data_IF_812517979445
#
_entry.id   IF_812517979445
#
_cell.length_a   1.000
_cell.length_b   1.000
_cell.length_c   1.000
_cell.angle_alpha   90.00
_cell.angle_beta   90.00
_cell.angle_gamma   90.00
#
_symmetry.space_group_name_H-M   'P 1'
#
loop_
_entity.id
_entity.type
_entity.pdbx_description
1 polymer ?
#
# COMPACT_ATOMS: atom_id res chain seq x y z
N UNK A 1 8.74 32.56 -73.32
CA UNK A 1 9.36 31.26 -72.26
C UNK A 1 8.81 31.49 -70.45
N UNK A 2 9.53 32.71 -70.42
CA UNK A 2 9.50 33.03 -68.88
C UNK A 2 8.23 32.53 -68.22
N UNK A 3 6.97 32.61 -68.46
CA UNK A 3 5.30 32.39 -67.67
C UNK A 3 5.69 30.66 -67.73
N UNK A 4 6.09 30.28 -68.36
CA UNK A 4 6.29 28.31 -68.56
C UNK A 4 7.39 28.10 -67.35
N UNK A 5 8.39 28.90 -67.15
CA UNK A 5 9.14 28.32 -66.30
C UNK A 5 8.51 28.52 -65.41
N UNK A 6 8.10 29.82 -64.58
CA UNK A 6 7.25 30.43 -63.26
C UNK A 6 6.45 29.30 -62.91
N UNK A 7 5.30 28.51 -64.19
CA UNK A 7 4.34 27.53 -63.64
C UNK A 7 4.93 25.96 -63.22
N UNK A 8 5.55 25.86 -64.04
CA UNK A 8 6.36 24.51 -64.17
C UNK A 8 7.58 24.70 -62.53
N UNK A 9 8.05 25.90 -62.10
CA UNK A 9 8.97 25.59 -60.76
C UNK A 9 7.63 26.03 -59.75
N UNK A 10 6.55 26.52 -59.81
CA UNK A 10 5.06 26.31 -58.79
C UNK A 10 4.75 24.90 -58.80
N UNK A 11 4.37 24.40 -59.45
CA UNK A 11 3.94 22.79 -59.72
C UNK A 11 4.76 21.72 -58.60
N UNK A 12 6.35 22.66 -59.29
CA UNK A 12 7.50 21.28 -57.79
C UNK A 12 7.47 21.32 -57.09
N UNK A 13 7.19 22.84 -56.31
CA UNK A 13 7.50 23.57 -55.14
C UNK A 13 6.23 23.09 -54.40
N UNK A 14 4.71 23.17 -55.24
CA UNK A 14 3.82 22.63 -54.17
C UNK A 14 3.96 20.97 -54.58
N UNK A 15 4.36 19.98 -54.98
CA UNK A 15 4.54 19.13 -55.19
C UNK A 15 5.20 18.53 -54.00
N UNK A 16 6.64 19.10 -53.65
CA UNK A 16 7.18 19.22 -52.97
C UNK A 16 6.72 19.69 -51.65
N UNK A 17 5.99 20.51 -51.32
CA UNK A 17 5.27 20.51 -50.25
C UNK A 17 4.17 19.46 -49.49
N UNK A 18 3.47 19.56 -50.56
CA UNK A 18 2.32 17.95 -50.42
C UNK A 18 3.04 16.85 -50.54
N UNK A 19 4.09 16.39 -51.02
CA UNK A 19 5.07 15.37 -50.26
C UNK A 19 5.90 15.12 -48.50
N UNK A 20 5.65 16.65 -48.32
CA UNK A 20 6.25 16.55 -46.87
C UNK A 20 4.83 16.53 -46.10
N UNK A 21 3.80 16.54 -46.27
CA UNK A 21 2.79 16.73 -45.11
C UNK A 21 2.33 14.80 -45.26
N UNK A 22 3.06 14.09 -45.99
CA UNK A 22 2.04 12.93 -46.32
C UNK A 22 3.00 11.70 -45.12
N UNK A 23 4.07 12.21 -44.43
CA UNK A 23 4.65 11.24 -43.10
C UNK A 23 4.60 12.13 -41.87
N UNK A 24 3.33 12.21 -41.29
CA UNK A 24 3.22 12.58 -39.82
C UNK A 24 1.67 11.26 -39.88
N UNK A 25 2.51 9.93 -39.42
CA UNK A 25 1.32 9.30 -38.82
C UNK A 25 1.59 9.39 -37.24
N UNK A 26 0.22 9.86 -37.33
CA UNK A 26 0.11 9.90 -35.93
C UNK A 26 -0.61 8.30 -35.14
N UNK A 27 0.67 7.68 -34.88
CA UNK A 27 0.71 6.48 -34.31
C UNK A 27 -0.68 6.95 -33.11
N UNK A 28 -1.22 5.90 -33.01
CA UNK A 28 -2.41 5.78 -32.69
C UNK A 28 -1.73 4.41 -31.24
N UNK A 29 -1.88 4.72 -30.25
CA UNK A 29 -2.09 3.35 -29.00
C UNK A 29 -2.89 2.47 -29.22
N UNK A 30 -3.14 1.55 -29.30
CA UNK A 30 -4.04 0.25 -29.09
C UNK A 30 -4.08 -0.43 -28.24
N UNK A 31 -5.12 -0.76 -27.92
CA UNK A 31 -5.41 -1.58 -26.23
C UNK A 31 -4.88 -3.01 -26.81
N UNK A 32 -3.92 -3.37 -26.27
CA UNK A 32 -3.21 -5.31 -26.44
C UNK A 32 -4.55 -5.72 -25.73
N UNK A 33 -5.32 -6.15 -26.14
CA UNK A 33 -6.42 -7.27 -26.02
C UNK A 33 -6.00 -8.89 -26.10
N UNK A 34 -4.98 -9.58 -27.00
CA UNK A 34 -4.83 -10.70 -27.28
C UNK A 34 -4.06 -11.25 -26.23
N UNK A 35 -4.09 -11.46 -25.37
CA UNK A 35 -2.78 -11.97 -23.71
C UNK A 35 -3.60 -13.04 -23.08
N UNK A 36 -3.06 -13.90 -22.31
CA UNK A 36 -3.25 -14.48 -21.31
C UNK A 36 -2.94 -13.93 -19.87
N UNK A 37 -3.46 -13.65 -18.69
CA UNK A 37 -3.35 -13.30 -17.61
C UNK A 37 -3.41 -14.50 -16.50
N UNK A 38 -2.40 -14.94 -15.80
CA UNK A 38 -3.06 -15.71 -14.20
C UNK A 38 -2.62 -15.34 -12.93
N UNK A 39 -3.26 -14.92 -12.51
CA UNK A 39 -3.28 -13.95 -10.84
C UNK A 39 -3.53 -15.27 -9.31
N UNK A 40 -2.48 -14.70 -8.58
CA UNK A 40 -2.69 -15.13 -7.39
C UNK A 40 -3.07 -13.72 -6.38
N UNK A 41 -4.13 -13.51 -5.07
CA UNK A 41 -4.89 -13.05 -4.58
C UNK A 41 -3.82 -13.82 -2.77
N UNK A 42 -3.14 -12.96 -2.21
CA UNK A 42 -2.55 -13.49 -1.04
C UNK A 42 -2.68 -12.58 0.42
N UNK A 43 -2.40 -13.15 1.57
CA UNK A 43 -1.64 -11.89 2.43
C UNK A 43 -0.64 -11.59 2.39
N UNK A 44 -0.01 -10.07 2.90
CA UNK A 44 1.66 -9.71 2.28
C UNK A 44 2.75 -10.56 2.46
N UNK A 45 2.70 -11.81 3.85
CA UNK A 45 3.28 -12.89 4.07
C UNK A 45 3.32 -13.90 2.73
N UNK A 46 2.39 -13.94 2.08
CA UNK A 46 2.09 -14.88 1.01
C UNK A 46 1.61 -15.52 1.27
N UNK A 47 0.57 -16.04 2.75
CA UNK A 47 -0.46 -16.87 3.03
C UNK A 47 -1.36 -16.94 2.14
N UNK A 48 -2.13 -17.70 1.69
CA UNK A 48 -3.08 -17.76 0.90
C UNK A 48 -4.33 -17.84 1.55
N UNK A 49 -5.12 -17.30 1.03
CA UNK A 49 -6.83 -17.25 1.50
C UNK A 49 -7.25 -18.40 1.28
N UNK A 50 -8.48 -18.40 2.27
CA UNK A 50 -9.19 -19.90 2.47
C UNK A 50 -10.43 -19.39 3.55
N UNK A 51 -11.60 -20.58 3.18
CA UNK A 51 -12.75 -20.32 3.91
C UNK A 51 -12.73 -19.70 5.65
N UNK A 52 -11.09 -20.13 6.19
CA UNK A 52 -11.33 -19.58 7.42
C UNK A 52 -10.21 -18.89 7.53
N UNK A 53 -9.66 -18.05 6.50
CA UNK A 53 -8.67 -17.16 6.56
C UNK A 53 -9.29 -15.45 7.02
N UNK A 54 -8.94 -15.21 7.96
CA UNK A 54 -9.31 -13.51 8.66
C UNK A 54 -8.62 -12.68 8.34
N UNK A 55 -9.22 -11.65 7.74
CA UNK A 55 -8.16 -10.37 7.25
C UNK A 55 -8.53 -9.58 7.68
N UNK A 56 -7.42 -8.41 8.21
CA UNK A 56 -8.05 -7.49 9.09
C UNK A 56 -8.51 -6.26 8.51
N UNK A 57 -9.72 -5.43 9.18
CA UNK A 57 -10.29 -4.47 8.26
C UNK A 57 -9.24 -3.68 7.31
N UNK A 58 -7.91 -3.15 7.54
CA UNK A 58 -7.23 -2.28 7.10
C UNK A 58 -5.88 -3.23 6.82
N UNK A 59 -5.99 -4.46 6.71
CA UNK A 59 -4.91 -5.10 6.14
C UNK A 59 -4.61 -5.04 4.98
N UNK A 60 -3.36 -5.40 4.09
CA UNK A 60 -2.87 -5.17 3.04
C UNK A 60 -3.08 -6.50 1.94
N UNK A 61 -3.60 -6.97 1.32
CA UNK A 61 -3.66 -8.20 0.46
C UNK A 61 -2.70 -7.73 -1.00
N UNK A 62 -1.49 -8.63 -1.24
CA UNK A 62 -0.94 -8.89 -2.47
C UNK A 62 -1.63 -9.43 -3.35
N UNK A 63 -1.13 -8.56 -4.84
CA UNK A 63 -2.03 -9.20 -5.63
C UNK A 63 -0.68 -9.48 -6.59
N UNK A 64 -0.33 -10.87 -7.17
CA UNK A 64 0.68 -10.81 -8.39
C UNK A 64 -0.44 -11.53 -9.60
N UNK A 65 0.48 -11.01 -10.84
CA UNK A 65 -0.57 -11.05 -12.40
C UNK A 65 0.62 -12.01 -12.69
N UNK A 66 0.65 -12.36 -13.85
CA UNK A 66 1.87 -13.00 -14.58
C UNK A 66 0.84 -13.43 -16.09
N UNK A 67 1.26 -12.47 -16.93
CA UNK A 67 0.63 -11.65 -18.12
C UNK A 67 1.83 -12.69 -19.14
N UNK A 68 1.55 -13.17 -20.50
CA UNK A 68 1.51 -13.68 -21.51
C UNK A 68 0.67 -13.45 -22.51
N UNK A 69 1.94 -12.84 -23.79
CA UNK A 69 1.56 -12.81 -25.32
C UNK A 69 1.93 -13.36 -26.21
N UNK A 70 1.10 -14.09 -26.97
CA UNK A 70 1.60 -14.85 -28.35
C UNK A 70 2.19 -13.97 -28.86
N UNK A 71 3.20 -14.36 -29.77
CA UNK A 71 4.72 -13.90 -30.80
C UNK A 71 3.47 -13.28 -31.82
N UNK A 72 2.65 -13.52 -32.03
CA UNK A 72 1.27 -12.46 -33.22
C UNK A 72 0.74 -11.39 -32.74
N UNK A 73 0.52 -11.35 -31.47
CA UNK A 73 0.60 -10.20 -30.76
C UNK A 73 1.83 -9.49 -31.11
N UNK A 74 1.66 -8.44 -31.93
CA UNK A 74 2.45 -7.16 -32.46
C UNK A 74 2.09 -6.21 -30.75
N UNK A 75 3.34 -5.54 -30.48
CA UNK A 75 3.15 -4.56 -28.98
C UNK A 75 4.33 -3.55 -29.66
N UNK A 76 3.70 -2.09 -30.08
CA UNK A 76 4.90 -1.18 -29.98
C UNK A 76 4.49 -0.26 -29.12
N UNK A 77 5.55 1.32 -29.38
CA UNK A 77 5.80 1.98 -28.37
C UNK A 77 4.27 2.72 -28.09
N UNK A 78 3.84 3.28 -27.35
CA UNK A 78 3.14 3.38 -27.00
C UNK A 78 1.45 2.70 -27.05
N UNK A 79 1.53 1.57 -26.98
CA UNK A 79 -0.22 0.55 -26.99
C UNK A 79 0.17 0.38 -25.58
N UNK A 80 -1.09 0.06 -25.33
CA UNK A 80 -1.59 -0.16 -23.41
C UNK A 80 -1.95 -1.62 -22.87
N UNK A 81 -2.26 -1.84 -22.20
CA UNK A 81 -2.60 -2.83 -21.49
C UNK A 81 -3.34 -2.35 -20.30
N UNK A 82 -4.90 -2.53 -20.24
CA UNK A 82 -5.05 -2.26 -18.83
C UNK A 82 -6.19 -3.57 -17.80
N UNK A 83 -5.89 -3.58 -16.70
CA UNK A 83 -6.54 -4.44 -15.69
C UNK A 83 -6.97 -3.94 -15.35
N UNK A 84 -7.95 -4.44 -14.50
CA UNK A 84 -8.78 -4.02 -13.36
C UNK A 84 -9.58 -4.97 -12.33
N UNK A 85 -9.72 -4.51 -10.98
CA UNK A 85 -9.82 -5.19 -9.88
C UNK A 85 -11.12 -5.83 -10.29
N UNK A 86 -11.65 -6.97 -9.62
CA UNK A 86 -13.29 -6.64 -9.46
C UNK A 86 -13.73 -6.21 -8.09
N UNK A 87 -14.92 -5.59 -8.15
CA UNK A 87 -15.75 -4.60 -7.09
C UNK A 87 -15.44 -4.78 -5.52
N UNK A 88 -14.47 -6.18 -4.93
CA UNK A 88 -14.51 -6.37 -3.92
C UNK A 88 -13.15 -5.85 -3.72
N UNK A 89 -12.21 -5.46 -4.36
CA UNK A 89 -10.93 -5.10 -4.39
C UNK A 89 -10.66 -3.44 -4.84
N UNK A 90 -9.82 -2.62 -3.65
CA UNK A 90 -9.63 -1.14 -4.02
C UNK A 90 -8.61 -1.00 -3.54
N UNK A 91 -7.27 -0.26 -4.61
CA UNK A 91 -6.39 0.76 -4.32
C UNK A 91 -6.50 1.25 -3.88
N UNK A 92 -5.51 1.65 -2.42
CA UNK A 92 -5.21 2.59 -1.62
C UNK A 92 -4.92 3.84 -1.89
N UNK A 93 -3.77 3.79 -3.10
CA UNK A 93 -3.45 5.00 -3.33
C UNK A 93 -2.80 4.96 -4.93
N UNK A 94 -2.78 5.74 -5.65
CA UNK A 94 -2.98 6.16 -6.74
C UNK A 94 -1.16 5.89 -7.13
N UNK A 95 -0.16 4.98 -7.98
CA UNK A 95 1.03 4.79 -7.68
C UNK A 95 1.20 5.05 -9.44
N UNK A 96 2.23 5.56 -9.81
CA UNK A 96 3.57 5.12 -10.95
C UNK A 96 3.89 4.17 -10.65
N UNK A 97 4.77 3.40 -11.49
CA UNK A 97 5.69 2.46 -11.52
C UNK A 97 6.14 2.08 -12.56
N UNK A 98 7.66 1.45 -12.66
CA UNK A 98 8.49 1.40 -14.07
C UNK A 98 7.93 -0.41 -14.29
N UNK A 99 7.95 -0.98 -15.34
CA UNK A 99 8.54 -1.93 -15.91
C UNK A 99 9.32 -2.66 -16.63
N UNK A 100 10.84 -3.00 -15.70
CA UNK A 100 11.52 -3.66 -16.26
C UNK A 100 11.90 -4.71 -16.90
N UNK A 101 12.30 -5.05 -18.23
CA UNK A 101 12.98 -6.17 -19.15
C UNK A 101 14.14 -6.39 -18.45
N UNK A 102 13.87 -7.95 -18.79
CA UNK A 102 15.38 -8.84 -18.16
C UNK A 102 16.91 -8.35 -18.49
N UNK A 103 16.49 -7.03 -19.53
CA UNK A 103 17.89 -6.66 -20.29
C UNK A 103 18.90 -4.99 -19.23
N UNK A 104 17.82 -4.97 -18.58
CA UNK A 104 17.57 -3.75 -17.61
C UNK A 104 17.14 -2.43 -18.34
N UNK A 105 16.42 -2.59 -19.75
CA UNK A 105 15.88 -1.44 -20.40
C UNK A 105 14.37 -1.76 -19.78
N UNK A 106 13.60 -0.46 -19.83
CA UNK A 106 11.92 -0.13 -19.30
C UNK A 106 11.46 -0.46 -20.83
N UNK A 107 10.29 -1.82 -20.26
CA UNK A 107 9.43 -2.31 -21.07
C UNK A 107 8.42 -1.79 -21.07
N UNK A 108 7.42 -0.50 -20.01
CA UNK A 108 6.41 0.03 -19.97
C UNK A 108 6.21 0.56 -18.83
N UNK A 109 6.09 1.94 -18.90
CA UNK A 109 4.85 3.13 -17.94
C UNK A 109 3.66 2.52 -17.22
N UNK A 110 3.75 1.87 -15.86
CA UNK A 110 2.80 1.31 -15.23
C UNK A 110 1.76 2.43 -14.26
N UNK A 111 0.82 2.54 -14.41
CA UNK A 111 -0.20 3.35 -13.30
C UNK A 111 -1.15 2.57 -12.79
N UNK A 112 -1.24 2.39 -11.50
CA UNK A 112 -2.41 2.22 -10.88
C UNK A 112 -3.30 3.28 -10.50
N UNK A 113 -4.28 3.06 -10.60
CA UNK A 113 -5.58 4.24 -10.35
C UNK A 113 -6.37 3.82 -9.77
N UNK A 114 -6.54 4.55 -7.97
CA UNK A 114 -7.00 4.19 -6.95
C UNK A 114 -8.78 4.63 -7.12
N UNK A 115 -8.93 5.28 -7.84
CA UNK A 115 -10.78 6.11 -8.53
C UNK A 115 -11.51 4.91 -9.42
N UNK A 116 -10.89 4.28 -10.21
CA UNK A 116 -11.18 3.63 -11.31
C UNK A 116 -11.08 2.20 -11.11
N UNK A 117 -10.07 1.53 -10.32
CA UNK A 117 -9.39 0.11 -9.54
C UNK A 117 -8.85 -0.20 -10.96
N UNK A 118 -8.16 0.30 -11.85
CA UNK A 118 -7.29 -0.11 -12.84
C UNK A 118 -5.99 -0.04 -12.80
N UNK A 119 -5.17 -0.80 -13.27
CA UNK A 119 -3.75 -0.99 -13.91
C UNK A 119 -3.42 -0.75 -15.25
N UNK A 120 -2.93 0.33 -16.05
CA UNK A 120 -2.65 0.61 -17.11
C UNK A 120 -1.48 0.63 -17.00
N UNK A 121 -0.44 -0.30 -17.95
CA UNK A 121 0.48 -0.06 -18.66
C UNK A 121 0.59 0.49 -19.74
N UNK A 122 1.63 1.26 -20.34
CA UNK A 122 1.73 1.93 -21.51
C UNK A 122 2.98 1.27 -22.20
N UNK A 123 3.41 0.78 -22.86
CA UNK A 123 5.10 -0.23 -23.81
C UNK A 123 5.67 0.76 -24.35
N UNK A 124 7.38 0.44 -23.87
CA UNK A 124 7.80 0.76 -24.83
C UNK A 124 7.93 0.26 -26.12
N UNK A 125 9.55 0.24 -27.58
CA UNK A 125 9.28 -0.11 -27.93
C UNK A 125 9.99 -1.92 -27.87
N UNK A 126 10.77 -1.93 -26.85
CA UNK A 126 11.08 -3.69 -26.73
C UNK A 126 10.50 -4.79 -27.13
N UNK A 127 8.71 -4.83 -27.41
CA UNK A 127 8.82 -5.66 -27.51
C UNK A 127 8.54 -5.63 -29.38
N UNK A 128 8.34 -4.54 -29.61
CA UNK A 128 8.49 -4.35 -31.18
C UNK A 128 10.06 -4.59 -31.74
N UNK A 129 10.58 -4.66 -30.84
CA UNK A 129 12.56 -4.77 -31.22
C UNK A 129 12.56 -6.79 -30.88
N UNK A 130 12.12 -7.19 -29.91
CA UNK A 130 11.86 -8.65 -29.52
C UNK A 130 11.07 -9.06 -29.32
N UNK A 131 9.89 -9.55 -30.55
CA UNK A 131 8.43 -10.04 -30.82
C UNK A 131 8.07 -11.34 -30.15
N UNK A 132 8.97 -12.18 -29.66
CA UNK A 132 8.63 -13.45 -29.20
C UNK A 132 8.92 -13.95 -28.04
N UNK A 133 8.41 -14.85 -27.45
CA UNK A 133 8.72 -15.11 -26.00
C UNK A 133 8.04 -13.99 -24.69
N UNK A 134 6.47 -13.15 -25.17
CA UNK A 134 6.73 -11.65 -24.80
C UNK A 134 5.84 -11.79 -23.55
N UNK A 135 6.75 -11.97 -22.35
CA UNK A 135 6.12 -12.34 -20.67
C UNK A 135 6.02 -11.00 -20.34
N UNK A 136 5.10 -10.76 -19.02
CA UNK A 136 5.33 -9.35 -18.23
C UNK A 136 4.56 -9.90 -16.30
N UNK A 137 5.33 -9.65 -15.80
CA UNK A 137 4.76 -9.36 -14.40
C UNK A 137 4.16 -8.11 -13.99
N UNK A 138 2.87 -7.90 -12.69
CA UNK A 138 2.35 -6.92 -12.27
C UNK A 138 2.19 -7.44 -11.18
N UNK A 139 2.89 -6.72 -10.06
CA UNK A 139 2.53 -6.96 -8.25
C UNK A 139 2.30 -5.92 -8.15
N UNK A 140 1.28 -6.10 -6.85
CA UNK A 140 0.73 -4.89 -6.47
C UNK A 140 0.03 -5.32 -4.86
N UNK A 141 -0.09 -3.89 -4.16
CA UNK A 141 -1.04 -4.55 -3.16
C UNK A 141 -2.23 -4.15 -3.19
N UNK A 142 -3.60 -4.36 -2.79
CA UNK A 142 -5.07 -4.00 -2.73
C UNK A 142 -5.02 -3.47 -1.64
N UNK A 143 -6.43 -3.29 -0.98
CA UNK A 143 -7.29 -3.67 0.18
C UNK A 143 -8.64 -4.12 0.12
N UNK A 144 -9.34 -4.68 0.53
CA UNK A 144 -10.36 -5.06 0.21
C UNK A 144 -11.62 -3.85 0.12
N UNK A 145 -12.37 -3.56 -0.46
CA UNK A 145 -13.33 -2.77 -1.03
C UNK A 145 -14.87 -2.78 0.53
N UNK A 146 -14.44 -2.39 1.71
CA UNK A 146 -15.74 -1.90 2.64
C UNK A 146 -16.84 -1.33 2.03
N UNK A 147 -17.07 -0.64 0.85
CA UNK A 147 -18.03 -0.34 0.00
C UNK A 147 -18.79 -0.96 -0.61
N UNK A 148 -18.62 -2.46 -0.77
CA UNK A 148 -18.74 -3.20 -0.97
C UNK A 148 -19.29 -5.09 -0.64
N UNK A 149 -18.19 -4.93 0.43
CA UNK A 149 -18.24 -6.11 1.29
C UNK A 149 -18.33 -5.72 2.67
N UNK A 150 -19.40 -6.58 3.19
CA UNK A 150 -19.57 -6.67 4.56
C UNK A 150 -18.99 -7.75 5.80
N UNK A 151 -18.24 -6.78 6.44
CA UNK A 151 -17.59 -7.17 7.75
C UNK A 151 -18.50 -8.89 8.52
N UNK A 152 -17.32 -9.20 8.89
CA UNK A 152 -17.53 -10.70 9.92
C UNK A 152 -18.62 -11.68 8.98
N UNK A 153 -18.26 -12.08 7.89
CA UNK A 153 -19.49 -12.89 7.26
C UNK A 153 -18.29 -13.04 6.07
N UNK A 154 -18.52 -14.59 5.55
CA UNK A 154 -17.48 -15.54 4.71
C UNK A 154 -18.03 -14.78 3.42
N UNK A 155 -16.81 -14.48 2.68
CA UNK A 155 -16.96 -14.07 1.09
C UNK A 155 -16.13 -14.44 0.23
N UNK A 156 -16.39 -14.09 -1.00
CA UNK A 156 -15.71 -14.67 -2.53
C UNK A 156 -15.43 -13.68 -3.00
N UNK A 157 -14.35 -13.15 -2.69
CA UNK A 157 -13.18 -12.17 -4.05
C UNK A 157 -13.11 -13.26 -5.31
N UNK A 158 -13.46 -13.05 -6.76
CA UNK A 158 -13.05 -13.66 -7.37
C UNK A 158 -12.80 -13.11 -8.52
N UNK A 159 -11.22 -13.22 -9.01
CA UNK A 159 -10.11 -12.44 -9.88
C UNK A 159 -9.71 -13.73 -11.11
N UNK A 160 -9.09 -13.07 -11.96
CA UNK A 160 -8.67 -13.91 -12.97
C UNK A 160 -9.50 -15.26 -13.39
N UNK A 161 -11.03 -15.49 -12.85
CA UNK A 161 -11.22 -17.16 -12.57
C UNK A 161 -10.78 -17.75 -11.59
N UNK A 162 -10.19 -17.33 -10.40
CA UNK A 162 -10.19 -18.12 -9.04
C UNK A 162 -10.74 -17.30 -8.37
N UNK A 163 -11.87 -17.96 -6.97
CA UNK A 163 -11.73 -17.71 -6.40
C UNK A 163 -10.82 -17.54 -4.92
N UNK A 164 -11.11 -16.62 -4.11
CA UNK A 164 -10.06 -16.33 -3.05
C UNK A 164 -11.43 -16.24 -2.10
N UNK A 165 -11.53 -17.30 -0.93
CA UNK A 165 -12.96 -17.50 0.26
C UNK A 165 -12.06 -16.43 1.47
N UNK A 166 -12.44 -15.57 1.92
CA UNK A 166 -12.01 -15.00 3.28
C UNK A 166 -13.11 -14.20 3.96
N UNK A 167 -12.72 -13.94 5.41
CA UNK A 167 -13.19 -13.32 6.11
C UNK A 167 -12.68 -12.24 6.34
N UNK A 168 -13.42 -10.84 6.10
CA UNK A 168 -12.77 -9.61 6.77
C UNK A 168 -13.29 -9.26 8.21
N UNK A 169 -12.26 -8.81 8.87
CA UNK A 169 -12.72 -8.17 10.50
C UNK A 169 -13.64 -7.06 10.39
N UNK A 170 -14.29 -6.67 11.74
CA UNK A 170 -14.65 -5.68 11.55
C UNK A 170 -13.86 -4.32 11.91
N UNK A 171 -14.43 -3.39 11.26
CA UNK A 171 -13.84 -1.99 11.42
C UNK A 171 -13.92 -1.99 13.21
N UNK A 172 -12.75 -1.97 13.73
CA UNK A 172 -12.86 -1.92 15.66
C UNK A 172 -12.54 -0.69 15.85
N UNK A 173 -13.07 0.28 15.73
CA UNK A 173 -13.02 2.01 16.28
C UNK A 173 -12.89 1.43 17.83
N UNK A 174 -11.59 1.20 17.93
CA UNK A 174 -11.77 0.65 19.60
C UNK A 174 -11.55 2.32 20.01
N UNK A 175 -12.47 2.64 21.09
CA UNK A 175 -12.55 4.15 22.23
C UNK A 175 -11.19 4.57 22.01
N UNK A 176 -10.73 5.69 21.69
CA UNK A 176 -9.43 6.24 21.67
C UNK A 176 -8.60 6.40 23.30
N UNK A 177 -8.42 5.03 23.66
CA UNK A 177 -7.89 4.94 24.96
C UNK A 177 -6.25 5.19 25.37
N UNK A 178 -5.40 6.18 24.45
CA UNK A 178 -4.57 6.70 25.54
C UNK A 178 -4.28 8.00 25.85
N UNK A 179 -3.19 9.04 26.39
CA UNK A 179 -3.00 9.76 26.41
C UNK A 179 -2.44 10.64 25.07
N UNK A 180 -2.62 10.06 24.46
CA UNK A 180 -2.18 10.16 22.75
C UNK A 180 -2.30 9.20 21.96
N UNK A 181 -2.82 9.20 20.70
CA UNK A 181 -3.47 8.52 19.83
C UNK A 181 -2.98 9.03 18.58
N UNK A 182 -1.79 8.43 17.61
CA UNK A 182 -1.62 8.79 16.38
C UNK A 182 -1.14 7.86 15.49
N UNK A 183 -1.71 8.25 14.07
CA UNK A 183 -1.88 7.29 12.96
C UNK A 183 -1.46 8.12 11.47
N UNK A 184 -1.07 7.37 10.37
CA UNK A 184 -0.89 7.98 9.27
C UNK A 184 -1.20 6.71 8.22
N UNK A 185 -1.73 7.66 7.09
CA UNK A 185 -1.75 7.06 5.87
C UNK A 185 -1.57 7.44 4.81
N UNK A 186 -1.47 6.88 3.50
CA UNK A 186 -0.87 7.60 1.95
C UNK A 186 -1.85 8.13 1.17
N UNK A 187 -1.81 9.59 0.91
CA UNK A 187 -3.25 10.48 0.39
C UNK A 187 -3.08 9.28 -1.10
N UNK A 188 -4.67 9.16 -1.14
CA UNK A 188 -4.99 8.50 -2.43
C UNK A 188 -5.32 8.67 -3.66
N UNK A 189 -4.48 9.66 -4.32
CA UNK A 189 -4.18 9.97 -5.44
C UNK A 189 -2.99 10.02 -6.20
N UNK A 190 -2.44 11.25 -4.50
CA UNK A 190 -0.71 11.04 -4.72
C UNK A 190 0.12 10.40 -3.57
N UNK A 191 0.83 9.41 -4.26
CA UNK A 191 1.46 8.50 -3.64
C UNK A 191 2.77 8.60 -2.72
N UNK A 192 3.31 10.24 -3.09
CA UNK A 192 3.72 10.91 -2.09
C UNK A 192 3.88 11.72 -1.10
N UNK A 193 2.59 11.77 -0.68
CA UNK A 193 2.05 12.21 0.50
C UNK A 193 1.81 11.05 1.35
N UNK A 194 1.84 11.48 2.60
CA UNK A 194 0.96 10.47 4.04
C UNK A 194 0.37 11.62 4.77
N UNK A 195 -0.76 11.28 5.22
CA UNK A 195 -2.28 12.12 6.06
C UNK A 195 -2.05 11.70 7.30
N UNK A 196 -1.26 12.40 8.12
CA UNK A 196 -0.89 12.36 9.68
C UNK A 196 -1.97 12.89 10.77
N UNK A 197 -2.76 12.53 11.20
CA UNK A 197 -3.61 12.00 12.42
C UNK A 197 -3.39 12.30 13.63
N UNK A 198 -3.69 13.24 14.92
CA UNK A 198 -3.47 12.94 16.00
C UNK A 198 -4.55 13.15 17.00
N UNK A 199 -5.20 12.54 18.32
CA UNK A 199 -5.94 13.18 19.29
C UNK A 199 -4.75 13.15 20.35
N UNK A 200 -5.27 13.94 21.47
CA UNK A 200 -4.17 13.90 22.45
C UNK A 200 -5.76 14.18 23.40
N UNK A 201 -5.75 13.51 24.72
CA UNK A 201 -6.19 14.02 25.89
C UNK A 201 -7.90 13.57 25.72
N UNK A 202 -8.13 12.38 24.67
CA UNK A 202 -9.59 12.11 24.59
C UNK A 202 -10.36 11.87 25.38
N UNK A 203 -10.02 11.36 26.77
CA UNK A 203 -10.52 11.58 27.95
C UNK A 203 -10.62 13.10 28.47
N UNK A 204 -10.71 13.42 27.93
CA UNK A 204 -11.53 15.31 28.49
C UNK A 204 -10.60 15.63 29.70
N UNK A 205 -9.54 15.12 30.29
CA UNK A 205 -8.94 15.24 31.49
C UNK A 205 -8.38 16.51 31.70
N UNK A 206 -8.18 17.03 33.07
CA UNK A 206 -7.54 18.47 33.44
C UNK A 206 -6.15 18.65 33.09
N UNK A 207 -5.79 19.25 32.28
CA UNK A 207 -4.32 19.66 31.87
C UNK A 207 -3.85 20.92 32.00
N UNK A 208 -2.72 21.12 32.29
CA UNK A 208 -2.09 22.19 32.59
C UNK A 208 -0.40 22.54 31.69
N UNK A 209 -0.60 23.57 31.14
CA UNK A 209 0.29 23.92 29.92
C UNK A 209 0.84 22.68 29.64
N UNK A 210 0.09 21.95 28.97
CA UNK A 210 0.23 21.00 27.87
C UNK A 210 0.92 21.43 26.46
N UNK A 211 2.23 21.23 26.48
CA UNK A 211 3.48 20.93 25.74
C UNK A 211 3.51 20.15 24.17
N UNK A 212 3.27 19.84 23.23
CA UNK A 212 3.61 18.82 22.67
C UNK A 212 4.22 19.30 21.19
N UNK A 213 5.25 17.84 21.20
CA UNK A 213 6.25 18.13 20.58
C UNK A 213 6.35 17.28 19.02
N UNK A 214 6.29 17.19 17.90
CA UNK A 214 6.04 16.47 17.28
C UNK A 214 7.75 16.21 16.12
N UNK A 215 8.12 15.09 15.60
CA UNK A 215 9.44 14.31 14.76
C UNK A 215 9.01 13.45 13.85
N UNK A 216 9.73 13.96 13.22
CA UNK A 216 9.08 12.90 11.88
C UNK A 216 10.53 12.05 11.96
N UNK A 217 10.14 11.00 11.18
CA UNK A 217 11.46 9.85 10.75
C UNK A 217 11.51 10.27 9.76
N UNK A 218 12.79 9.74 9.33
CA UNK A 218 13.61 9.65 7.82
C UNK A 218 12.68 9.51 7.03
N UNK A 219 13.53 10.19 5.35
CA UNK A 219 12.95 10.25 4.34
C UNK A 219 11.58 11.24 3.82
N UNK A 220 10.92 11.71 5.28
CA UNK A 220 9.85 12.60 5.16
C UNK A 220 9.75 14.41 5.12
N UNK A 221 9.02 15.15 5.01
CA UNK A 221 9.13 16.49 4.83
C UNK A 221 7.98 17.07 5.39
N UNK A 222 7.46 17.99 6.26
CA UNK A 222 6.19 18.38 6.46
C UNK A 222 6.19 19.78 5.43
N UNK A 223 4.38 19.68 5.48
CA UNK A 223 3.73 20.48 4.93
C UNK A 223 3.49 22.03 5.45
N UNK A 224 3.50 22.67 5.89
CA UNK A 224 3.09 23.63 7.22
C UNK A 224 1.82 24.26 6.73
N UNK A 225 1.59 24.51 5.56
CA UNK A 225 0.04 24.83 4.50
C UNK A 225 -1.10 23.77 4.81
N UNK A 226 -0.45 22.36 4.95
CA UNK A 226 -1.75 21.33 5.32
C UNK A 226 -2.20 21.49 7.12
N UNK A 227 -1.51 21.83 7.72
CA UNK A 227 -1.88 22.14 9.62
C UNK A 227 -3.17 22.15 9.95
N UNK A 228 -3.65 21.62 10.42
CA UNK A 228 -4.51 22.00 11.01
C UNK A 228 -4.52 21.80 12.95
N UNK A 229 -4.10 22.26 13.68
CA UNK A 229 -4.20 21.95 15.18
C UNK A 229 -5.57 22.66 16.19
N UNK A 230 -5.94 22.14 16.76
CA UNK A 230 -7.40 22.44 17.10
C UNK A 230 -7.14 21.81 18.98
N UNK A 231 -8.16 22.72 19.91
CA UNK A 231 -8.43 22.46 20.76
C UNK A 231 -10.22 22.04 20.64
N UNK A 232 -10.50 20.71 21.01
CA UNK A 232 -12.20 20.45 20.26
C UNK A 232 -12.79 20.76 21.98
N UNK A 233 -14.19 21.07 21.33
CA UNK A 233 -15.00 21.59 22.04
C UNK A 233 -15.00 20.59 23.22
N UNK A 234 -14.83 21.24 24.63
CA UNK A 234 -14.96 20.49 25.89
C UNK A 234 -16.56 19.85 26.01
N UNK A 235 -16.70 18.47 25.90
CA UNK A 235 -18.48 18.65 27.03
C UNK A 235 -17.81 17.33 28.18
N UNK A 236 -18.88 17.78 29.39
CA UNK A 236 -18.48 16.89 30.33
C UNK A 236 -19.25 15.69 30.44
N UNK A 237 -18.26 14.22 30.72
CA UNK A 237 -18.41 12.88 30.80
C UNK A 237 -19.11 12.36 29.23
N UNK A 238 -18.08 13.42 28.27
CA UNK A 238 -18.25 12.66 27.10
C UNK A 238 -16.83 13.03 26.38
N UNK A 239 -16.39 11.64 26.23
CA UNK A 239 -14.88 11.64 25.49
C UNK A 239 -15.03 11.98 24.50
N UNK A 240 -13.98 11.89 23.53
CA UNK A 240 -13.74 11.94 21.91
C UNK A 240 -13.12 10.20 21.87
N UNK A 241 -14.14 9.47 21.41
CA UNK A 241 -14.11 8.16 20.89
C UNK A 241 -13.18 7.91 19.84
N UNK A 242 -12.87 8.98 18.91
CA UNK A 242 -12.28 8.65 17.61
C UNK A 242 -11.79 9.64 17.36
N UNK A 243 -10.56 9.06 16.02
CA UNK A 243 -10.10 10.42 15.03
C UNK A 243 -11.42 11.19 14.17
N UNK A 244 -12.07 10.29 13.59
CA UNK A 244 -13.32 10.87 12.82
C UNK A 244 -14.20 11.91 13.41
N UNK A 245 -14.43 11.56 14.68
CA UNK A 245 -15.23 12.35 15.68
C UNK A 245 -14.33 13.76 16.20
N UNK A 246 -12.94 13.18 16.25
CA UNK A 246 -12.09 13.95 16.40
C UNK A 246 -12.08 15.30 15.56
N UNK A 247 -12.38 14.59 14.27
CA UNK A 247 -12.39 15.36 12.70
C UNK A 247 -13.33 16.31 12.84
N UNK A 248 -14.29 16.35 12.91
CA UNK A 248 -16.01 16.40 13.29
C UNK A 248 -16.64 17.04 14.21
N UNK A 249 -15.65 17.23 15.30
CA UNK A 249 -16.62 17.77 16.69
C UNK A 249 -15.77 19.22 16.53
N UNK A 250 -16.75 20.12 17.18
CA UNK A 250 -16.63 21.46 16.74
C UNK A 250 -15.24 21.89 17.87
N UNK A 251 -14.62 22.88 17.00
CA UNK A 251 -13.69 23.71 17.92
C UNK A 251 -13.42 24.94 18.62
N UNK A 252 -13.35 24.61 19.74
CA UNK A 252 -12.51 25.52 21.13
C UNK A 252 -11.71 26.71 20.77
N UNK A 253 -10.74 26.20 20.32
CA UNK A 253 -9.40 27.23 19.88
C UNK A 253 -8.82 26.37 18.67
N UNK A 254 -8.61 27.39 17.26
CA UNK A 254 -7.76 26.94 16.40
C UNK A 254 -6.37 27.49 16.41
N UNK A 255 -4.79 26.89 16.86
CA UNK A 255 -3.95 27.33 17.09
C UNK A 255 -2.63 26.54 15.40
N UNK A 256 -3.44 26.40 14.70
CA UNK A 256 -2.89 26.28 13.61
C UNK A 256 -1.48 27.05 12.91
N UNK A 257 -1.86 28.26 13.44
CA UNK A 257 -0.95 29.26 12.40
C UNK A 257 0.51 30.09 13.84
N UNK A 258 0.17 29.51 15.26
CA UNK A 258 1.05 29.80 16.23
C UNK A 258 2.04 28.54 16.36
N UNK A 259 1.90 27.66 15.80
CA UNK A 259 2.58 26.34 15.76
C UNK A 259 4.31 26.83 15.36
N UNK A 260 5.08 26.46 15.91
CA UNK A 260 6.60 26.43 16.23
C UNK A 260 7.61 25.20 14.74
N UNK A 261 7.57 25.25 14.24
CA UNK A 261 8.32 24.40 12.94
C UNK A 261 9.48 24.18 13.47
N UNK A 262 10.16 23.26 13.28
CA UNK A 262 11.45 22.46 13.52
C UNK A 262 12.02 22.40 12.10
N UNK A 263 13.39 22.45 11.63
CA UNK A 263 13.73 21.78 10.28
C UNK A 263 15.20 20.75 10.46
N UNK A 264 15.52 20.51 9.65
CA UNK A 264 16.38 19.14 9.62
C UNK A 264 18.10 20.30 9.04
N UNK A 265 18.63 19.45 8.94
CA UNK A 265 20.50 19.96 8.62
C UNK A 265 20.22 20.53 6.95
N UNK A 266 19.40 19.98 6.74
CA UNK A 266 18.98 20.31 4.93
C UNK A 266 18.12 21.71 4.75
N UNK A 267 17.24 22.21 5.77
CA UNK A 267 16.45 23.27 6.07
C UNK A 267 15.35 23.04 5.80
N UNK A 268 15.00 21.36 6.17
CA UNK A 268 13.56 20.92 5.66
C UNK A 268 12.69 20.87 6.75
N UNK A 269 11.49 20.92 6.62
CA UNK A 269 10.35 21.30 7.89
C UNK A 269 10.67 19.29 8.52
N UNK A 270 10.88 19.34 9.82
CA UNK A 270 11.39 17.64 10.15
C UNK A 270 10.20 17.49 11.51
N UNK A 271 9.66 18.60 12.04
CA UNK A 271 8.99 18.58 13.00
C UNK A 271 8.30 19.93 13.77
N UNK A 272 7.22 19.41 14.69
CA UNK A 272 7.03 21.15 15.54
C UNK A 272 6.67 21.37 16.82
N UNK A 273 6.04 22.43 17.42
CA UNK A 273 6.55 22.44 18.89
C UNK A 273 5.06 23.63 19.15
N UNK A 274 3.96 23.23 20.16
CA UNK A 274 3.39 24.74 20.62
C UNK A 274 3.45 24.16 21.66
N UNK A 275 2.90 24.98 22.57
CA UNK A 275 2.14 24.95 23.86
C UNK A 275 0.84 25.51 24.64
N UNK A 276 -0.36 24.96 24.67
CA UNK A 276 -1.47 25.36 25.11
C UNK A 276 -1.31 25.67 27.10
N UNK A 277 -0.68 27.15 27.01
CA UNK A 277 -0.87 27.53 28.27
C UNK A 277 -1.97 27.44 29.45
N UNK A 278 -1.85 27.67 30.80
CA UNK A 278 -2.60 27.57 31.35
C UNK A 278 -3.51 26.39 31.62
N UNK A 279 -4.82 25.86 31.90
CA UNK A 279 -5.42 24.61 32.44
C UNK A 279 -6.66 24.84 31.32
N UNK A 280 -6.90 23.33 31.03
CA UNK A 280 -7.59 22.83 30.19
C UNK A 280 -8.08 21.65 29.98
N UNK A 281 -9.57 21.34 29.87
CA UNK A 281 -10.11 19.70 29.31
C UNK A 281 -10.15 19.36 28.77
N UNK A 282 -9.95 20.38 27.34
CA UNK A 282 -10.16 20.04 25.55
C UNK A 282 -9.61 18.99 25.91
N UNK A 283 -9.90 18.31 24.82
CA UNK A 283 -8.92 17.31 23.69
C UNK A 283 -8.22 18.21 22.78
N UNK A 284 -7.40 17.42 22.67
CA UNK A 284 -6.44 18.04 20.76
C UNK A 284 -6.49 17.36 19.64
N UNK A 285 -6.92 17.79 18.28
CA UNK A 285 -6.46 17.45 17.33
C UNK A 285 -5.84 17.93 16.85
N UNK A 286 -5.02 17.03 16.14
CA UNK A 286 -3.82 17.43 14.73
C UNK A 286 -4.26 16.83 13.39
N UNK A 287 -4.22 17.42 12.61
CA UNK A 287 -4.04 16.75 10.96
C UNK A 287 -2.73 17.51 10.13
N UNK A 288 -2.29 16.64 9.59
CA UNK A 288 -1.00 17.70 8.69
C UNK A 288 -0.82 16.85 7.73
N UNK A 289 -0.17 16.99 6.32
CA UNK A 289 0.55 16.08 5.52
C UNK A 289 1.73 16.53 5.66
N UNK A 290 2.54 15.08 5.36
CA UNK A 290 4.29 15.21 5.12
C UNK A 290 4.28 14.34 3.66
N UNK A 291 5.64 14.86 2.91
CA UNK A 291 5.54 14.67 1.26
C UNK A 291 6.70 14.09 1.71
N UNK A 292 7.20 12.46 1.05
CA UNK A 292 7.67 11.78 0.56
C UNK A 292 9.05 12.01 0.09
N UNK A 293 9.99 12.39 0.65
CA UNK A 293 11.54 12.79 0.03
C UNK A 293 12.40 12.31 -0.40
N UNK A 294 12.24 11.09 -0.67
CA UNK A 294 13.07 10.27 -1.76
C UNK A 294 11.55 9.30 -2.18
N UNK A 295 12.22 8.14 -3.10
CA UNK A 295 11.15 7.11 -3.52
C UNK A 295 11.65 6.30 -2.46
N UNK A 296 10.64 5.73 -1.62
CA UNK A 296 10.90 4.23 -0.50
C UNK A 296 10.73 3.24 -1.33
N UNK A 297 11.12 1.73 -0.63
CA UNK A 297 11.14 0.72 -0.84
C UNK A 297 9.32 0.00 -0.48
N UNK A 298 8.34 -0.58 -1.40
CA UNK A 298 7.71 -1.31 -0.86
C UNK A 298 7.71 -2.12 0.46
N UNK A 299 6.46 -1.28 1.01
CA UNK A 299 6.43 -2.06 2.22
C UNK A 299 7.06 -1.29 3.65
N UNK A 300 7.64 -0.27 3.21
CA UNK A 300 8.42 0.38 3.96
C UNK A 300 7.05 1.29 5.22
N UNK A 301 7.36 1.02 6.07
CA UNK A 301 6.56 1.68 7.12
C UNK A 301 7.16 3.12 7.55
N UNK A 302 6.59 4.27 7.22
CA UNK A 302 7.23 5.37 7.51
C UNK A 302 6.54 5.57 8.90
N UNK A 303 7.95 6.28 10.04
CA UNK A 303 7.93 6.71 10.86
C UNK A 303 7.28 8.06 11.58
N UNK A 304 6.88 8.78 12.29
CA UNK A 304 6.51 9.54 12.68
C UNK A 304 6.13 9.87 14.66
N UNK A 305 6.87 10.55 15.17
CA UNK A 305 6.48 10.51 16.81
C UNK A 305 6.21 11.70 17.28
N UNK A 306 5.55 12.09 18.15
CA UNK A 306 4.54 12.92 18.31
C UNK A 306 4.89 12.55 20.60
N UNK A 307 5.10 13.65 21.22
CA UNK A 307 5.28 13.52 22.59
C UNK A 307 4.39 14.92 23.16
N UNK A 308 4.20 14.78 24.62
CA UNK A 308 3.45 15.23 25.52
C UNK A 308 4.22 15.57 26.88
N UNK A 309 4.19 16.79 27.42
CA UNK A 309 4.48 17.51 28.96
C UNK A 309 3.53 18.36 28.67
N UNK A 310 3.77 18.57 30.29
CA UNK A 310 3.18 19.68 31.52
C UNK A 310 3.22 19.80 32.85
N UNK A 311 2.56 20.42 33.37
CA UNK A 311 2.91 20.57 34.66
C UNK A 311 2.26 19.68 35.61
N UNK A 312 1.16 18.71 35.18
CA UNK A 312 0.42 17.27 35.73
C UNK A 312 0.35 16.35 34.77
N UNK A 313 1.37 16.65 33.51
CA UNK A 313 1.52 15.08 32.24
C UNK A 313 2.60 14.72 32.92
N UNK A 314 2.79 13.40 33.04
CA UNK A 314 4.06 13.04 32.76
C UNK A 314 4.34 12.35 31.22
N UNK A 315 5.68 13.00 31.18
CA UNK A 315 6.05 12.79 29.62
C UNK A 315 5.94 11.21 28.88
N UNK A 316 4.99 11.31 27.75
CA UNK A 316 4.40 10.10 27.30
C UNK A 316 4.78 10.64 25.74
N UNK A 317 5.09 9.41 24.77
CA UNK A 317 5.61 10.01 23.51
C UNK A 317 4.86 8.28 22.97
N UNK A 318 4.03 8.78 21.70
CA UNK A 318 3.50 7.31 20.75
C UNK A 318 4.17 8.01 18.96
N UNK A 319 4.30 7.08 18.97
CA UNK A 319 5.18 6.92 17.16
C UNK A 319 3.92 6.18 16.48
N UNK A 320 3.44 7.29 15.87
CA UNK A 320 2.83 6.43 14.61
C UNK A 320 3.33 5.65 13.15
N UNK A 321 2.78 5.03 12.66
CA UNK A 321 3.53 4.42 11.34
C UNK A 321 2.43 4.93 10.43
N UNK A 322 2.79 4.73 9.11
CA UNK A 322 1.99 4.82 7.46
C UNK A 322 2.79 3.84 7.03
N UNK A 323 2.39 2.79 6.08
CA UNK A 323 3.00 1.74 5.32
C UNK A 323 2.71 2.39 3.81
N UNK A 324 3.67 2.25 3.46
CA UNK A 324 3.96 2.67 1.82
C UNK A 324 3.38 1.47 0.87
N UNK A 325 2.83 1.53 0.19
CA UNK A 325 2.00 0.73 -0.74
C UNK A 325 2.91 0.43 -2.19
N UNK A 326 2.71 -0.76 -2.12
CA UNK A 326 3.83 -1.21 -3.07
C UNK A 326 3.17 -1.52 -4.43
N UNK A 327 3.76 -1.42 -5.93
CA UNK A 327 3.87 -1.46 -6.80
C UNK A 327 4.92 -1.90 -7.81
N UNK A 328 4.88 -2.82 -8.55
CA UNK A 328 6.68 -2.69 -9.14
C UNK A 328 6.01 -4.39 -10.64
N UNK A 329 6.74 -4.24 -11.52
CA UNK A 329 6.57 -4.97 -12.58
C UNK A 329 7.30 -5.42 -13.53
N UNK A 330 7.63 -6.47 -14.07
CA UNK A 330 9.10 -6.64 -14.89
C UNK A 330 8.44 -7.49 -16.39
N UNK A 331 9.47 -7.53 -17.03
CA UNK A 331 9.21 -7.97 -18.26
C UNK A 331 9.97 -9.39 -19.00
N UNK A 332 10.23 -9.92 -20.18
CA UNK A 332 10.73 -10.76 -20.60
C UNK A 332 10.36 -10.99 -22.39
N UNK A 333 11.07 -11.22 -22.93
CA UNK A 333 10.82 -11.33 -24.46
C UNK A 333 12.59 -11.79 -25.43
N UNK A 334 11.82 -12.23 -26.27
CA UNK A 334 13.20 -12.89 -27.35
C UNK A 334 13.69 -11.84 -28.56
N UNK A 335 14.35 -11.73 -29.53
CA UNK A 335 15.01 -11.15 -30.22
C UNK A 335 14.30 -12.55 -31.58
N UNK A 336 13.45 -12.53 -32.57
CA UNK A 336 13.88 -12.82 -34.08
C UNK A 336 15.28 -14.12 -33.85
N UNK A 337 15.24 -15.37 -34.07
CA UNK A 337 16.17 -15.82 -34.44
C UNK A 337 16.72 -15.51 -36.23
N UNK A 338 17.72 -14.97 -36.31
CA UNK A 338 18.37 -14.32 -37.08
C UNK A 338 18.97 -15.47 -38.45
N UNK A 339 17.43 -16.26 -39.52
CA UNK A 339 17.38 -16.50 -40.45
C UNK A 339 18.57 -16.18 -41.26
N UNK A 340 20.06 -16.23 -40.92
CA UNK A 340 20.92 -16.35 -41.48
C UNK A 340 20.91 -17.79 -42.49
N UNK A 341 21.37 -17.66 -43.89
CA UNK A 341 21.47 -18.94 -44.64
C UNK A 341 22.00 -20.13 -44.08
N UNK A 342 21.31 -21.18 -44.59
CA UNK A 342 21.60 -22.84 -44.24
C UNK A 342 23.31 -22.81 -44.74
N UNK A 343 23.51 -22.89 -43.57
CA UNK A 343 25.58 -23.69 -43.74
C UNK A 343 25.23 -25.16 -43.74
N UNK A 344 24.85 -25.54 -44.98
CA UNK A 344 24.84 -27.64 -44.97
C UNK A 344 26.17 -27.84 -44.14
N UNK A 345 25.51 -28.45 -43.60
CA UNK A 345 26.52 -29.49 -42.54
C UNK A 345 26.56 -30.52 -43.32
N UNK A 346 27.84 -30.62 -43.74
CA UNK A 346 28.40 -32.00 -44.53
C UNK A 346 29.11 -32.94 -43.11
N UNK A 347 28.02 -34.25 -42.45
CA UNK A 347 28.58 -34.79 -41.91
C UNK A 347 29.80 -35.98 -42.60
N UNK A 348 30.57 -36.15 -42.38
CA UNK A 348 31.54 -37.09 -42.60
C UNK A 348 31.27 -38.41 -41.86
N UNK A 349 31.11 -39.49 -42.08
CA UNK A 349 30.88 -41.14 -41.79
C UNK A 349 31.97 -41.50 -41.75
N UNK A 350 32.47 -41.78 -40.54
CA UNK A 350 33.55 -43.19 -40.16
C UNK A 350 33.12 -43.98 -39.72
N UNK A 351 33.54 -45.03 -39.80
CA UNK A 351 33.07 -46.62 -39.35
C UNK A 351 33.99 -47.18 -39.30
N UNK A 352 34.26 -47.62 -37.80
CA UNK A 352 34.90 -48.78 -37.31
C UNK A 352 35.05 -48.63 -35.69
N UNK A 353 35.07 -50.35 -35.43
CA UNK A 353 34.12 -51.35 -35.60
C UNK A 353 33.80 -52.05 -34.04
N UNK A 354 33.08 -52.92 -34.22
CA UNK A 354 32.66 -53.66 -32.53
C UNK A 354 33.57 -54.54 -32.75
N UNK A 355 33.77 -55.39 -31.26
CA UNK A 355 34.39 -56.31 -30.10
C UNK A 355 33.57 -56.11 -29.21
N UNK A 356 32.84 -57.62 -28.61
CA UNK A 356 32.24 -58.05 -28.06
C UNK A 356 32.67 -59.10 -26.68
N UNK A 357 33.04 -58.87 -25.75
CA UNK A 357 32.49 -60.00 -24.97
C UNK A 357 32.34 -59.85 -23.06
N UNK A 358 31.72 -59.64 -23.28
CA UNK A 358 30.93 -61.16 -21.82
C UNK A 358 30.80 -61.03 -20.34
N UNK A 359 29.85 -61.04 -19.59
CA UNK A 359 29.96 -61.25 -18.38
C UNK A 359 29.99 -62.30 -17.79
N UNK A 360 30.51 -62.40 -16.27
CA UNK A 360 29.40 -63.27 -15.35
C UNK A 360 29.26 -62.53 -14.24
N UNK A 361 28.10 -62.97 -13.30
CA UNK A 361 27.58 -62.60 -12.28
C UNK A 361 27.99 -63.22 -10.64
N UNK A 362 28.72 -62.81 -9.96
CA UNK A 362 28.25 -63.98 -8.56
C UNK A 362 28.31 -63.11 -7.18
N UNK A 363 27.43 -63.57 -6.10
CA UNK A 363 26.89 -62.84 -5.08
C UNK A 363 27.99 -63.32 -3.54
N UNK A 364 27.36 -62.42 -2.98
CA UNK A 364 26.71 -62.58 -1.70
C UNK A 364 28.12 -62.41 -0.66
N UNK A 365 28.21 -62.00 0.90
CA UNK A 365 28.06 -62.57 2.03
C UNK A 365 29.27 -61.25 2.78
N UNK A 366 29.21 -61.48 4.60
CA UNK A 366 29.34 -60.40 5.41
C UNK A 366 30.19 -60.88 6.76
N UNK A 367 30.72 -59.72 7.20
CA UNK A 367 30.97 -59.98 8.97
C UNK A 367 32.53 -60.36 8.45
N UNK A 368 33.20 -60.24 10.26
CA UNK A 368 33.66 -59.37 11.38
C UNK A 368 33.92 -58.74 12.21
N UNK A 369 34.16 -58.38 12.64
CA UNK A 369 34.80 -57.86 14.35
C UNK A 369 36.16 -57.46 13.44
N UNK A 370 37.73 -56.78 14.92
CA UNK A 370 37.62 -56.78 16.26
C UNK A 370 38.27 -55.67 16.77
N UNK A 371 38.34 -55.55 18.23
CA UNK A 371 38.85 -54.65 19.08
C UNK A 371 38.84 -53.41 19.32
N UNK A 372 38.39 -52.40 20.24
CA UNK A 372 38.87 -52.97 21.60
C UNK A 372 39.45 -51.76 21.91
N UNK A 373 39.89 -51.18 22.73
CA UNK A 373 38.84 -51.61 24.55
C UNK A 373 39.04 -50.59 25.57
N UNK A 374 38.05 -50.62 26.22
CA UNK A 374 37.67 -49.76 27.88
C UNK A 374 38.43 -48.78 28.37
N UNK A 375 37.59 -48.20 29.10
CA UNK A 375 36.64 -47.68 30.36
C UNK A 375 37.80 -47.66 31.36
N UNK A 376 37.51 -46.72 32.41
CA UNK A 376 36.52 -46.45 33.68
C UNK A 376 36.41 -45.13 34.11
N UNK A 377 35.65 -44.52 34.60
CA UNK A 377 34.91 -44.12 35.90
C UNK A 377 35.38 -43.17 36.83
N UNK A 378 35.03 -42.60 37.57
CA UNK A 378 33.70 -42.34 38.76
C UNK A 378 33.17 -40.94 38.77
N UNK A 379 32.16 -40.54 39.07
CA UNK A 379 30.92 -41.00 40.21
C UNK A 379 31.48 -40.10 41.44
N UNK A 380 30.95 -38.93 41.62
CA UNK A 380 29.89 -38.35 43.08
C UNK A 380 30.32 -36.88 42.78
N UNK A 381 29.37 -36.33 44.20
CA UNK A 381 28.15 -36.22 44.58
C UNK A 381 27.68 -35.38 45.97
N UNK A 382 27.00 -33.75 45.29
CA UNK A 382 26.47 -33.53 46.79
C UNK A 382 25.47 -32.30 46.57
N UNK A 383 24.46 -31.96 45.89
CA UNK A 383 23.59 -31.80 47.39
C UNK A 383 23.36 -30.13 47.76
N UNK A 384 22.17 -30.01 47.22
CA UNK A 384 21.17 -28.93 48.13
C UNK A 384 19.60 -28.96 47.67
N UNK A 385 18.70 -29.37 48.21
CA UNK A 385 17.31 -29.05 48.85
C UNK A 385 17.27 -28.45 50.21
N UNK A 386 16.47 -27.77 50.30
CA UNK A 386 14.63 -28.81 50.43
C UNK A 386 13.44 -27.62 50.92
N UNK A 387 12.52 -27.14 50.48
CA UNK A 387 11.24 -27.03 50.84
C UNK A 387 10.98 -25.62 51.43
N UNK A 388 9.54 -25.09 51.27
CA UNK A 388 8.76 -24.33 52.02
C UNK A 388 8.52 -24.32 53.61
N UNK A 389 7.98 -24.00 54.28
CA UNK A 389 6.23 -23.93 54.46
C UNK A 389 5.26 -22.86 54.21
N UNK A 390 4.54 -23.33 54.48
CA UNK A 390 3.22 -22.33 54.80
C UNK A 390 2.77 -22.84 56.05
N UNK A 391 2.29 -21.59 56.70
CA UNK A 391 1.10 -21.79 57.70
C UNK A 391 0.46 -20.35 57.94
N UNK A 392 -0.57 -20.53 58.90
CA UNK A 392 -1.43 -19.53 59.58
C UNK A 392 -1.37 -19.27 60.96
N UNK A 393 -1.96 -18.86 62.09
CA UNK A 393 -3.20 -18.32 61.68
C UNK A 393 -3.87 -17.35 63.45
N UNK A 394 -4.54 -16.21 62.97
CA UNK A 394 -5.77 -16.59 64.22
C UNK A 394 -4.76 -15.56 65.36
N UNK A 395 -5.56 -14.92 66.29
CA UNK A 395 -7.05 -14.44 66.31
C UNK A 395 -7.34 -12.91 67.29
N UNK A 396 -8.26 -12.56 67.68
CA UNK A 396 -9.94 -12.27 67.38
C UNK A 396 -10.05 -10.64 67.09
N UNK A 397 -11.14 -10.46 67.41
CA UNK A 397 -12.68 -10.48 67.72
C UNK A 397 -13.73 -9.34 66.84
N UNK A 398 -14.96 -9.42 66.64
CA UNK A 398 -16.17 -10.63 66.40
C UNK A 398 -17.25 -10.33 66.95
N UNK A 399 -18.24 -10.84 66.38
CA UNK A 399 -19.98 -10.36 67.01
C UNK A 399 -20.22 -9.21 66.39
N UNK A 400 -21.51 -8.94 65.73
CA UNK A 400 -22.98 -10.01 66.07
C UNK A 400 -23.70 -9.57 64.71
N UNK A 401 -24.64 -10.58 64.33
CA UNK A 401 -25.58 -10.55 63.23
C UNK A 401 -26.92 -10.22 63.58
N UNK A 402 -27.92 -10.70 62.54
CA UNK A 402 -29.44 -10.37 61.91
C UNK A 402 -29.82 -8.73 61.20
N UNK A 403 -30.48 -9.12 60.37
CA UNK A 403 -31.94 -9.93 59.98
C UNK A 403 -33.18 -9.38 60.01
N UNK A 404 -33.72 -8.66 58.75
CA UNK A 404 -35.22 -8.97 58.35
C UNK A 404 -35.47 -8.25 57.06
N UNK A 405 -35.78 -8.73 56.31
CA UNK A 405 -37.04 -9.40 56.12
C UNK A 405 -38.40 -8.60 55.61
N UNK A 406 -38.86 -8.63 54.47
CA UNK A 406 -40.63 -8.12 54.43
C UNK A 406 -40.60 -7.37 52.90
N UNK A 407 -41.36 -8.28 52.33
CA UNK A 407 -41.93 -7.85 50.50
C UNK A 407 -43.51 -7.82 50.92
N UNK A 408 -44.17 -7.32 49.79
CA UNK A 408 -43.47 -7.84 48.59
C UNK A 408 -44.09 -6.77 47.46
N UNK A 409 -44.07 -7.09 45.89
CA UNK A 409 -44.53 -6.88 44.76
C UNK A 409 -46.28 -6.61 44.88
N UNK A 410 -46.19 -5.74 43.67
CA UNK A 410 -47.43 -5.84 42.94
C UNK A 410 -47.27 -5.68 41.65
N UNK A 411 -47.85 -5.76 40.25
CA UNK A 411 -47.13 -5.06 39.24
C UNK A 411 -48.17 -4.40 38.69
N UNK A 412 -48.34 -3.23 38.08
CA UNK A 412 -49.31 -2.41 37.25
C UNK A 412 -48.26 -2.58 35.93
N UNK A 413 -49.36 -2.62 34.57
CA UNK A 413 -49.42 -2.27 32.98
C UNK A 413 -49.62 -1.04 32.44
N UNK A 414 -49.24 -0.11 31.92
CA UNK A 414 -50.08 0.50 30.72
C UNK A 414 -49.59 0.31 29.63
N UNK A 415 -49.87 1.25 28.50
CA UNK A 415 -49.77 1.28 27.21
C UNK A 415 -49.86 2.13 26.64
N UNK A 416 -48.71 2.98 25.56
CA UNK A 416 -49.10 4.11 24.52
C UNK A 416 -48.83 5.47 25.20
N UNK A 417 -48.88 6.73 24.00
CA UNK A 417 -48.87 6.44 22.66
C UNK A 417 -47.53 6.85 21.88
N UNK A 418 -47.88 6.64 21.08
CA UNK A 418 -46.40 7.11 19.74
C UNK A 418 -47.01 8.33 19.35
N UNK A 419 -45.62 9.30 19.27
CA UNK A 419 -45.61 10.43 18.57
C UNK A 419 -44.77 10.17 17.60
N UNK A 420 -44.99 11.25 16.60
CA UNK A 420 -44.26 10.79 15.26
C UNK A 420 -43.09 12.18 15.06
N UNK A 421 -41.52 12.08 14.94
CA UNK A 421 -40.82 12.99 14.64
C UNK A 421 -40.84 12.94 13.32
N UNK A 422 -40.78 14.24 12.47
CA UNK A 422 -41.14 13.89 10.54
C UNK A 422 -39.55 14.17 10.30
N UNK A 423 -38.91 12.92 9.59
CA UNK A 423 -37.67 13.57 8.75
C UNK A 423 -37.92 14.50 7.81
N UNK A 424 -37.40 14.81 7.21
CA UNK A 424 -37.48 15.45 5.76
C UNK A 424 -36.04 15.03 4.52
N UNK A 425 -36.25 14.99 3.55
CA UNK A 425 -35.60 14.77 2.79
C UNK A 425 -34.31 14.75 2.14
N UNK A 426 -33.30 13.55 2.25
CA UNK A 426 -32.00 13.84 1.15
C UNK A 426 -32.62 14.10 -0.23
N UNK A 427 -31.85 15.12 -0.93
CA UNK A 427 -32.37 16.03 -1.98
C UNK A 427 -31.23 16.35 -2.57
N UNK A 428 -29.93 15.60 -3.49
CA UNK A 428 -28.52 15.79 -4.00
C UNK A 428 -28.09 15.59 -5.16
N UNK A 429 -28.70 14.37 -5.44
CA UNK A 429 -28.11 13.88 -7.05
C UNK A 429 -29.05 14.51 -8.27
N UNK A 430 -28.54 15.36 -9.01
CA UNK A 430 -28.95 15.25 -10.90
C UNK A 430 -27.54 15.28 -11.26
N UNK A 431 -27.96 14.77 -12.70
CA UNK A 431 -26.42 14.69 -13.42
C UNK A 431 -26.39 15.60 -14.41
N UNK A 432 -25.08 16.32 -14.79
CA UNK A 432 -24.71 16.97 -15.71
C UNK A 432 -23.67 16.76 -16.58
N UNK A 433 -23.69 15.43 -17.20
CA UNK A 433 -22.77 15.54 -18.73
C UNK A 433 -21.66 16.53 -19.18
N UNK A 434 -20.67 15.54 -18.95
CA UNK A 434 -19.62 15.76 -20.55
C UNK A 434 -19.12 16.58 -20.01
N UNK A 435 -17.50 17.25 -20.09
CA UNK A 435 -16.59 17.68 -21.19
C UNK A 435 -15.22 16.84 -20.46
N UNK A 436 -14.08 16.17 -20.85
CA UNK A 436 -13.22 15.75 -20.18
C UNK A 436 -11.99 17.12 -20.55
N UNK A 437 -10.91 17.48 -19.64
CA UNK A 437 -10.21 18.35 -19.98
C UNK A 437 -8.73 17.95 -18.74
N UNK A 438 -8.79 16.61 -19.43
CA UNK A 438 -7.52 15.68 -18.81
C UNK A 438 -6.69 15.54 -20.30
N UNK A 439 -5.62 16.52 -20.86
CA UNK A 439 -4.95 16.28 -21.83
C UNK A 439 -3.83 17.39 -22.63
N UNK A 440 -3.24 18.41 -21.14
CA UNK A 440 -2.40 19.40 -21.45
C UNK A 440 -1.47 19.02 -20.39
N UNK A 441 -1.56 19.30 -19.14
CA UNK A 441 -0.96 19.12 -18.08
C UNK A 441 0.99 18.01 -18.69
N UNK A 442 0.54 17.17 -18.96
CA UNK A 442 2.10 16.31 -19.65
C UNK A 442 2.87 16.95 -20.64
N UNK A 443 2.21 17.57 -21.32
CA UNK A 443 2.88 18.14 -22.22
C UNK A 443 3.78 19.14 -22.20
N UNK A 444 3.50 19.61 -20.74
CA UNK A 444 4.29 20.78 -19.95
C UNK A 444 5.67 20.72 -19.35
N UNK A 445 5.69 19.23 -18.66
CA UNK A 445 7.20 18.85 -18.75
C UNK A 445 8.08 18.05 -19.39
N UNK A 446 7.60 17.38 -20.45
CA UNK A 446 9.05 17.01 -22.07
C UNK A 446 9.32 18.28 -22.39
N UNK A 447 8.27 19.45 -22.52
CA UNK A 447 8.81 20.30 -23.25
C UNK A 447 10.05 21.23 -22.24
N UNK A 448 10.87 21.12 -20.61
CA UNK A 448 11.15 21.79 -20.00
C UNK A 448 12.23 20.73 -19.89
N UNK A 449 12.45 19.57 -19.80
CA UNK A 449 13.75 18.57 -20.12
C UNK A 449 14.53 18.59 -21.33
N UNK A 450 13.57 18.76 -22.89
CA UNK A 450 13.81 18.72 -24.09
C UNK A 450 14.76 20.18 -24.41
N UNK A 451 14.52 21.27 -23.38
CA UNK A 451 15.31 22.74 -23.56
C UNK A 451 16.25 22.79 -22.84
N UNK A 452 16.41 22.49 -21.89
CA UNK A 452 17.17 22.36 -20.40
C UNK A 452 19.26 21.79 -21.06
N UNK A 453 18.88 20.95 -21.70
CA UNK A 453 20.03 19.74 -22.22
C UNK A 453 20.62 20.78 -23.23
N UNK A 454 19.68 21.52 -24.45
CA UNK A 454 20.93 22.33 -25.01
C UNK A 454 21.19 23.50 -24.95
N UNK A 455 21.42 24.11 -23.93
CA UNK A 455 22.47 25.01 -23.36
C UNK A 455 23.48 24.74 -22.62
N UNK A 456 24.26 23.58 -22.94
CA UNK A 456 25.74 23.28 -22.29
C UNK A 456 26.93 23.16 -23.31
N UNK A 457 26.61 23.98 -24.58
CA UNK A 457 27.78 23.81 -25.64
C UNK A 457 27.87 24.82 -26.26
N UNK A 458 28.39 25.61 -25.71
CA UNK A 458 29.35 27.05 -26.41
C UNK A 458 30.41 27.35 -25.27
#
# INVERSE_FOLDING_TARGET
MKMKRKLLSLLTVLAALIGIFSLSQTVKAESVTNYTNTATVTKEDGTLLSENASVGYWEPLAVSNRITFPDEQAIKAGDTLTLKLPEQLSFSTTIPFEVMHDSGELAGQAIINSETGEVTVTFTDIFERLPLDKQMSLNFNVLVNHNTVPTNTPINITYEGVVYPLIVEEHTVVPVSPVITKTGYQDNLDSSIIHWRVLINSQQSLVENLTIADTLGEGQELIPESMLGVQLQFVDGDPVDSLDEAASRPYHYDFSKDITYTNDALGKTNGFTYTIGGTSNNAVFLSYDTRLTSAQAAGTDMTNSVAISGQNITYTTETGYARIEAAYGSASSRILPNVSEETTTTTQTTTENATTTSAPTTTENAATTTAGTTTESSVSTSESATTSPTNNSSENTGTTSSVSEGGPVTTVSSQSKKAKKASLPSTGDENRLLLPIIGIIVVSITIWLFTGQKAKKN
#
